data_IF_489249014953
#
_entry.id   IF_489249014953
#
_cell.length_a   1.000
_cell.length_b   1.000
_cell.length_c   1.000
_cell.angle_alpha   90.00
_cell.angle_beta   90.00
_cell.angle_gamma   90.00
#
_symmetry.space_group_name_H-M   'P 1'
#
loop_
_entity.id
_entity.type
_entity.pdbx_description
1 polymer ?
#
# COMPACT_ATOMS: atom_id res chain seq x y z
N UNK A 1 -10.18 15.97 0.25
CA UNK A 1 -11.15 15.11 0.39
C UNK A 1 -10.40 13.50 0.92
N UNK A 2 -10.15 13.08 1.95
CA UNK A 2 -9.57 11.59 1.89
C UNK A 2 -10.06 10.81 1.80
N UNK A 3 -9.76 9.96 1.63
CA UNK A 3 -9.92 8.19 1.04
C UNK A 3 -11.24 7.76 1.68
N UNK A 4 -12.20 7.95 1.05
CA UNK A 4 -13.46 7.23 1.76
C UNK A 4 -13.57 5.77 0.26
N UNK A 5 -12.97 5.85 -0.68
CA UNK A 5 -13.07 5.16 -1.58
C UNK A 5 -13.25 3.54 -1.33
N UNK A 6 -12.77 2.88 -0.26
CA UNK A 6 -12.78 1.54 -0.23
C UNK A 6 -13.84 0.94 1.16
N UNK A 7 -14.50 1.75 1.45
CA UNK A 7 -15.72 1.42 2.68
C UNK A 7 -15.30 1.24 4.12
N UNK A 8 -13.49 1.30 4.35
CA UNK A 8 -13.24 0.89 4.99
C UNK A 8 -13.15 1.80 6.51
N UNK A 9 -13.99 0.93 7.54
CA UNK A 9 -14.02 1.40 9.05
C UNK A 9 -12.68 2.10 8.91
N UNK A 10 -12.54 2.88 10.13
CA UNK A 10 -11.01 3.62 10.68
C UNK A 10 -10.35 2.65 11.30
N UNK A 11 -10.75 1.68 12.18
CA UNK A 11 -10.29 1.07 12.52
C UNK A 11 -9.56 -0.56 11.88
N UNK A 12 -10.01 -0.44 10.47
CA UNK A 12 -9.22 -1.61 9.93
C UNK A 12 -8.26 -0.96 8.60
N UNK A 13 -7.00 -0.24 9.23
CA UNK A 13 -6.10 0.56 8.39
C UNK A 13 -4.88 -0.40 8.20
N UNK A 14 -4.43 -1.15 8.94
CA UNK A 14 -3.83 -2.10 8.82
C UNK A 14 -4.16 -3.38 7.99
N UNK A 15 -3.15 -4.21 7.12
CA UNK A 15 -3.54 -5.17 6.17
C UNK A 15 -3.84 -6.16 7.63
N UNK A 16 -3.08 -6.30 8.72
CA UNK A 16 -3.29 -7.09 9.77
C UNK A 16 -4.26 -7.33 10.47
N UNK A 17 -5.07 -6.12 10.16
CA UNK A 17 -6.24 -5.61 10.99
C UNK A 17 -7.77 -5.83 9.91
N UNK A 18 -7.17 -6.45 8.71
CA UNK A 18 -8.27 -6.85 7.57
C UNK A 18 -8.58 -5.46 6.20
N UNK A 19 -7.31 -4.90 6.49
CA UNK A 19 -7.89 -3.59 5.75
C UNK A 19 -6.61 -4.04 4.34
N UNK A 20 -6.98 -3.34 2.86
CA UNK A 20 -6.94 -3.60 1.99
C UNK A 20 -5.06 -3.67 1.56
N UNK A 21 -4.60 -4.96 0.87
CA UNK A 21 -3.36 -5.12 0.65
C UNK A 21 -2.77 -4.42 -0.64
N UNK A 22 -1.69 -4.58 -1.18
CA UNK A 22 -0.58 -4.02 -1.65
C UNK A 22 -2.17 -4.47 -3.39
N UNK A 23 -2.16 -5.99 -3.66
CA UNK A 23 -2.85 -6.35 -4.55
C UNK A 23 -3.98 -5.68 -4.85
N UNK A 24 -4.69 -5.39 -3.28
CA UNK A 24 -6.18 -4.73 -3.76
C UNK A 24 -5.85 -3.41 -4.35
N UNK A 25 -5.09 -2.81 -3.96
CA UNK A 25 -5.13 -1.41 -4.69
C UNK A 25 -4.30 -1.02 -5.77
N UNK A 26 -3.36 -2.07 -6.27
CA UNK A 26 -3.07 -2.45 -7.71
C UNK A 26 -4.07 -2.37 -8.42
N UNK A 27 -5.50 -3.49 -8.07
CA UNK A 27 -6.38 -3.92 -8.78
C UNK A 27 -7.46 -2.63 -8.90
N UNK A 28 -7.47 -2.07 -8.26
CA UNK A 28 -8.66 -0.42 -7.80
C UNK A 28 -8.23 0.12 -8.78
N UNK A 29 -6.41 0.19 -9.12
CA UNK A 29 -6.14 1.11 -9.75
C UNK A 29 -5.87 1.22 -11.10
N UNK A 30 -5.98 -0.12 -11.50
CA UNK A 30 -6.63 -0.99 -13.00
C UNK A 30 -7.77 -0.12 -14.05
N UNK A 31 -8.59 0.56 -13.02
CA UNK A 31 -9.49 1.54 -13.31
C UNK A 31 -9.68 3.08 -13.24
N UNK A 32 -8.29 3.62 -13.12
CA UNK A 32 -7.84 4.60 -13.03
C UNK A 32 -8.15 5.38 -14.47
N UNK A 33 -7.83 6.47 -15.05
CA UNK A 33 -7.79 7.30 -15.82
C UNK A 33 -6.45 6.98 -15.98
N UNK A 34 -5.18 6.74 -15.60
CA UNK A 34 -4.19 6.90 -15.86
C UNK A 34 -3.56 5.45 -15.03
N UNK A 35 -4.30 3.98 -15.61
CA UNK A 35 -3.78 3.36 -14.75
C UNK A 35 -1.98 2.87 -14.79
N UNK A 36 -1.52 2.75 -15.71
CA UNK A 36 0.03 2.18 -15.69
C UNK A 36 0.89 3.39 -14.84
N UNK A 37 0.25 4.77 -15.01
CA UNK A 37 0.82 5.73 -14.22
C UNK A 37 0.84 5.62 -12.25
N UNK A 38 -0.72 5.26 -11.91
CA UNK A 38 -0.71 4.90 -10.85
C UNK A 38 -0.33 3.87 -10.11
N UNK A 39 -0.41 2.74 -11.00
CA UNK A 39 0.32 1.58 -10.48
C UNK A 39 1.76 1.97 -9.86
N UNK A 40 2.51 2.14 -10.97
CA UNK A 40 3.71 2.85 -10.97
C UNK A 40 4.17 3.44 -9.87
N UNK A 41 3.52 4.75 -9.52
CA UNK A 41 3.53 5.46 -8.24
C UNK A 41 3.59 4.81 -7.05
N UNK A 42 2.25 3.91 -7.19
CA UNK A 42 1.58 3.33 -5.89
C UNK A 42 3.11 2.47 -5.67
N UNK A 43 3.72 1.29 -6.54
CA UNK A 43 4.56 0.80 -6.35
C UNK A 43 5.87 1.40 -5.72
N UNK A 44 6.23 2.36 -6.52
CA UNK A 44 8.05 3.19 -5.94
C UNK A 44 7.70 3.46 -4.78
N UNK A 45 6.75 3.83 -4.00
CA UNK A 45 5.77 4.69 -3.47
C UNK A 45 6.21 3.22 -1.94
N UNK A 46 5.61 1.88 -2.32
CA UNK A 46 5.85 1.02 -1.38
C UNK A 46 7.43 0.73 -1.24
N UNK A 47 8.03 0.51 -2.38
CA UNK A 47 9.77 0.59 -2.13
C UNK A 47 10.36 1.47 -1.00
N UNK A 48 9.89 3.21 -1.50
CA UNK A 48 10.16 4.11 -0.58
C UNK A 48 10.06 3.79 1.19
N UNK A 49 8.87 3.41 1.55
CA UNK A 49 8.22 2.74 2.43
C UNK A 49 9.53 1.81 3.10
N UNK A 50 9.61 1.16 2.02
CA UNK A 50 10.61 -0.06 2.81
C UNK A 50 11.78 0.29 2.74
N UNK A 51 12.71 0.94 2.52
CA UNK A 51 13.99 2.04 2.28
C UNK A 51 14.50 2.94 3.47
N UNK A 52 12.67 3.40 3.87
CA UNK A 52 13.03 4.60 4.58
C UNK A 52 12.42 4.16 6.02
N UNK A 53 12.40 2.89 6.38
CA UNK A 53 11.58 2.21 7.15
C UNK A 53 10.17 2.59 8.07
N UNK A 54 9.29 3.80 6.73
CA UNK A 54 8.05 3.83 7.11
C UNK A 54 6.72 3.08 7.48
N UNK A 55 7.08 2.65 8.85
CA UNK A 55 6.10 1.82 9.22
C UNK A 55 4.67 1.89 8.98
N UNK A 56 4.53 3.35 8.77
CA UNK A 56 2.89 4.20 8.87
C UNK A 56 2.29 3.85 7.20
N UNK A 57 3.51 3.63 6.24
CA UNK A 57 2.69 3.92 4.84
C UNK A 57 1.45 2.34 4.37
N UNK A 58 0.30 2.87 5.35
CA UNK A 58 -1.27 2.09 5.68
C UNK A 58 -1.55 2.86 4.62
N UNK A 59 -2.88 2.11 4.03
CA UNK A 59 -4.11 2.41 2.82
C UNK A 59 -4.76 3.86 2.64
N UNK A 60 -4.97 4.42 4.35
CA UNK A 60 -5.21 5.71 4.09
C UNK A 60 -4.35 6.29 3.71
N UNK A 61 -2.70 6.67 3.27
CA UNK A 61 -1.88 7.53 3.11
C UNK A 61 -2.07 7.29 1.55
N UNK A 62 -2.74 6.80 0.57
CA UNK A 62 -3.12 6.78 -0.47
C UNK A 62 -4.90 7.71 -0.33
N UNK A 63 -4.83 8.61 -1.39
CA UNK A 63 -5.91 9.08 -1.78
C UNK A 63 -5.96 9.17 -3.32
N UNK A 64 -7.68 8.81 -3.80
CA UNK A 64 -8.16 9.08 -4.84
C UNK A 64 -8.34 10.36 -5.27
N UNK A 65 -8.01 11.16 -6.32
CA UNK A 65 -9.22 12.27 -6.98
C UNK A 65 -9.94 11.88 -7.70
N UNK A 66 -11.06 12.39 -7.00
CA UNK A 66 -12.32 11.99 -8.36
C UNK A 66 -12.63 13.24 -9.50
N UNK A 67 -12.84 12.83 -10.30
CA UNK A 67 -13.03 14.03 -11.36
C UNK A 67 -14.42 13.72 -12.58
N UNK A 68 -14.69 13.60 -13.33
CA UNK A 68 -16.03 13.52 -14.06
C UNK A 68 -15.83 12.35 -14.91
N UNK A 69 -14.01 12.45 -15.54
CA UNK A 69 -14.06 11.42 -16.25
C UNK A 69 -13.51 10.69 -15.47
N UNK A 70 -13.29 9.82 -14.73
CA UNK A 70 -13.18 8.88 -13.78
C UNK A 70 -12.37 9.13 -12.36
N UNK A 71 -11.61 8.48 -11.78
CA UNK A 71 -9.98 8.56 -10.67
C UNK A 71 -9.04 8.52 -11.47
N UNK A 72 -7.93 9.75 -10.52
CA UNK A 72 -6.59 8.94 -10.50
C UNK A 72 -6.36 8.93 -8.77
N UNK A 73 -4.92 8.29 -8.82
CA UNK A 73 -4.28 8.78 -7.64
C UNK A 73 -3.84 9.83 -7.32
N UNK A 74 -4.02 10.42 -6.22
CA UNK A 74 -3.65 11.97 -5.33
C UNK A 74 -2.27 11.72 -5.53
N UNK A 75 -1.53 12.82 -5.57
CA UNK A 75 0.18 12.97 -5.13
C UNK A 75 0.10 12.62 -3.80
N UNK A 76 1.67 11.82 -3.45
CA UNK A 76 1.89 10.78 -2.28
C UNK A 76 1.29 12.22 -1.17
N UNK A 77 1.06 11.77 -0.20
CA UNK A 77 1.37 12.60 1.06
C UNK A 77 1.06 11.71 2.48
N UNK A 78 2.00 12.26 3.34
CA UNK A 78 2.03 11.66 4.92
C UNK A 78 3.58 10.62 4.38
N UNK A 79 4.19 10.85 3.95
CA UNK A 79 5.71 9.95 3.38
C UNK A 79 6.68 10.31 5.03
N UNK A 80 6.26 10.08 5.86
CA UNK A 80 6.90 10.15 7.22
C UNK A 80 8.03 8.96 7.73
N UNK A 81 9.14 8.95 7.42
CA UNK A 81 10.50 8.23 7.76
C UNK A 81 10.31 7.72 9.00
N UNK A 82 10.49 6.30 9.89
CA UNK A 82 10.85 6.06 11.27
C UNK A 82 12.01 6.70 11.75
N UNK A 83 12.99 6.96 10.75
CA UNK A 83 13.92 7.25 11.29
C UNK A 83 14.33 8.55 12.27
N UNK A 84 13.90 9.15 13.98
CA UNK A 84 15.14 8.37 14.33
C UNK A 84 14.41 7.77 15.71
N UNK A 85 14.64 6.35 15.27
CA UNK A 85 14.38 5.62 16.97
C UNK A 85 15.36 4.32 16.80
N UNK A 86 16.82 4.92 17.07
CA UNK A 86 17.83 3.77 17.39
C UNK A 86 17.41 2.49 18.39
N UNK A 87 16.54 2.31 19.06
CA UNK A 87 16.00 1.61 20.07
C UNK A 87 14.94 0.55 19.55
N UNK A 88 14.60 0.80 18.73
CA UNK A 88 13.33 0.02 17.78
C UNK A 88 14.32 -1.75 17.42
N UNK A 89 14.76 -2.56 18.14
CA UNK A 89 15.42 -3.33 17.68
C UNK A 89 15.07 -3.68 16.12
N UNK A 90 15.80 -3.73 15.14
CA UNK A 90 15.75 -4.02 13.45
C UNK A 90 14.00 -5.13 13.54
N UNK A 91 14.38 -5.95 14.40
CA UNK A 91 13.61 -7.43 14.06
C UNK A 91 11.87 -7.25 14.64
N UNK A 92 11.75 -6.11 15.14
CA UNK A 92 10.30 -5.18 15.32
C UNK A 92 9.76 -4.81 14.21
N UNK A 93 10.58 -4.02 13.41
CA UNK A 93 10.05 -3.11 12.22
C UNK A 93 8.85 -3.84 10.67
N UNK A 94 7.80 -3.72 10.77
CA UNK A 94 7.33 -4.15 9.62
C UNK A 94 7.24 -3.28 8.83
N UNK A 95 6.18 -3.29 7.32
CA UNK A 95 5.42 -2.38 6.98
C UNK A 95 4.03 -2.69 6.90
N UNK A 96 3.21 -1.71 7.09
CA UNK A 96 1.70 -1.35 6.75
C UNK A 96 0.84 -2.46 5.95
N UNK A 97 1.52 -3.00 4.77
CA UNK A 97 1.04 -3.71 3.92
C UNK A 97 2.22 -4.63 3.60
N UNK A 98 1.82 -6.13 3.78
CA UNK A 98 3.01 -6.94 2.92
C UNK A 98 2.81 -6.98 1.37
N UNK A 99 4.24 -7.65 1.19
CA UNK A 99 4.60 -7.96 -0.10
C UNK A 99 5.38 -9.32 -0.71
N UNK A 100 5.26 -9.43 -1.72
CA UNK A 100 5.76 -10.74 -2.43
C UNK A 100 4.20 -11.64 -2.85
N UNK A 101 4.83 -13.37 -2.64
CA UNK A 101 4.13 -14.28 -3.42
C UNK A 101 3.13 -14.94 -1.78
N UNK A 102 4.36 -14.66 -0.62
CA UNK A 102 4.43 -14.62 0.72
C UNK A 102 3.93 -13.38 1.33
N UNK A 103 3.04 -13.38 2.65
CA UNK A 103 2.66 -12.24 3.12
C UNK A 103 4.23 -11.79 4.01
N UNK A 104 5.56 -11.28 3.34
CA UNK A 104 6.71 -10.53 4.39
C UNK A 104 6.04 -9.11 4.73
N UNK A 105 6.24 -8.88 5.79
CA UNK A 105 6.00 -7.78 6.75
C UNK A 105 7.66 -7.50 7.17
N UNK A 106 8.28 -7.90 7.77
CA UNK A 106 9.55 -7.55 8.34
C UNK A 106 10.65 -7.01 7.44
N UNK A 107 10.80 -5.64 7.43
CA UNK A 107 12.10 -5.30 6.46
C UNK A 107 13.34 -6.28 6.37
N UNK A 108 13.79 -6.71 7.64
CA UNK A 108 14.53 -8.04 6.51
C UNK A 108 14.62 -8.89 6.29
N UNK A 109 13.13 -9.47 6.23
CA UNK A 109 13.07 -10.24 4.96
C UNK A 109 12.28 -9.96 3.53
N UNK A 110 11.93 -8.57 4.15
CA UNK A 110 11.87 -7.68 2.24
C UNK A 110 13.27 -7.86 1.27
N UNK A 111 12.72 -8.62 0.27
CA UNK A 111 13.79 -8.38 -0.88
C UNK A 111 13.26 -7.52 -2.04
N UNK A 112 13.74 -7.15 -3.05
CA UNK A 112 13.25 -6.41 -4.44
C UNK A 112 12.46 -7.12 -4.98
N UNK A 113 12.92 -8.49 -4.87
CA UNK A 113 11.97 -9.77 -5.75
C UNK A 113 10.50 -9.46 -5.06
N UNK A 114 10.48 -9.35 -4.01
CA UNK A 114 9.21 -9.22 -3.33
C UNK A 114 8.10 -8.14 -4.19
N UNK A 115 8.96 -7.21 -4.35
CA UNK A 115 7.74 -5.86 -5.03
C UNK A 115 7.54 -6.51 -6.59
N UNK A 116 8.36 -7.26 -6.99
CA UNK A 116 7.82 -7.05 -8.29
C UNK A 116 7.28 -8.62 -8.76
N UNK A 117 7.19 -9.45 -7.44
CA UNK A 117 6.31 -10.60 -7.17
C UNK A 117 4.61 -10.14 -6.79
N UNK A 118 4.20 -8.73 -5.82
CA UNK A 118 3.10 -8.15 -6.17
C UNK A 118 2.79 -7.67 -6.73
N UNK A 119 3.67 -7.39 -7.93
CA UNK A 119 3.06 -6.04 -9.26
C UNK A 119 2.64 -7.29 -10.42
N UNK A 120 2.96 -8.59 -10.33
CA UNK A 120 2.63 -9.60 -11.17
C UNK A 120 1.71 -10.59 -10.74
N UNK A 121 0.91 -10.24 -9.05
CA UNK A 121 0.06 -10.89 -9.31
C UNK A 121 -1.52 -10.93 -9.50
N UNK A 122 -2.09 -11.83 -10.44
CA UNK A 122 -3.32 -11.41 -10.69
C UNK A 122 -4.35 -11.05 -9.62
N UNK A 123 -5.24 -10.37 -9.99
CA UNK A 123 -6.14 -9.36 -8.73
C UNK A 123 -6.87 -10.72 -7.96
N UNK A 124 -6.45 -11.23 -7.10
CA UNK A 124 -7.35 -11.78 -5.86
C UNK A 124 -9.08 -10.96 -5.75
N UNK A 125 -10.03 -11.24 -6.36
CA UNK A 125 -11.55 -10.49 -5.83
C UNK A 125 -11.81 -11.73 -4.86
N UNK A 126 -11.43 -11.41 -3.82
CA UNK A 126 -12.47 -11.94 -2.79
C UNK A 126 -12.36 -11.11 -1.41
N UNK A 127 -13.36 -10.45 -1.39
CA UNK A 127 -14.66 -10.58 -0.04
C UNK A 127 -15.86 -9.95 -0.68
N UNK A 128 -17.42 -10.05 -0.98
CA UNK A 128 -18.02 -9.74 -0.97
C UNK A 128 -18.28 -8.98 0.59
N UNK A 129 -18.71 -7.39 0.69
CA UNK A 129 -18.88 -6.62 1.40
C UNK A 129 -20.52 -6.47 1.03
N UNK A 130 -21.30 -7.27 1.68
CA UNK A 130 -23.22 -6.98 2.16
C UNK A 130 -23.10 -6.46 3.11
#
# INVERSE_FOLDING_TARGET
MRAHSLGVPPALKYQSEGGPCVVDILELLNGAITPYEDRLTFMKAQIVFWLLAAIDGHAKNFSLFLTPGGYKLAPLYDVISASPYPELSDHKIKLAMSVGNKPYYRLKEIQLRHFYQSGQKPGFVSRKLI
#
